data_IF_651266021936
#
_entry.id   IF_651266021936
#
_cell.length_a   1.000
_cell.length_b   1.000
_cell.length_c   1.000
_cell.angle_alpha   90.00
_cell.angle_beta   90.00
_cell.angle_gamma   90.00
#
_symmetry.space_group_name_H-M   'P 1'
#
loop_
_entity.id
_entity.type
_entity.pdbx_description
1 polymer ?
#
# COMPACT_ATOMS: atom_id res chain seq x y z
N UNK A 1 14.80 -24.76 2.66
CA UNK A 1 13.82 -23.84 3.12
C UNK A 1 13.18 -23.20 1.88
N UNK A 2 11.50 -23.57 1.76
CA UNK A 2 10.42 -22.99 0.82
C UNK A 2 9.59 -22.15 1.47
N UNK A 3 9.22 -21.13 1.00
CA UNK A 3 8.56 -20.03 1.87
C UNK A 3 7.54 -18.92 0.38
N UNK A 4 6.38 -18.85 0.79
CA UNK A 4 5.80 -17.68 0.40
C UNK A 4 6.40 -16.19 0.88
N UNK A 5 6.54 -15.49 0.00
CA UNK A 5 6.21 -13.84 0.37
C UNK A 5 5.55 -12.47 0.00
N UNK A 6 4.69 -11.92 0.25
CA UNK A 6 3.45 -11.25 -0.29
C UNK A 6 3.09 -10.01 0.57
N UNK A 7 2.78 -8.74 0.46
CA UNK A 7 2.74 -7.73 0.95
C UNK A 7 1.24 -7.01 0.26
N UNK A 8 1.06 -6.40 1.01
CA UNK A 8 0.08 -4.66 0.59
C UNK A 8 -1.10 -5.71 -0.23
N UNK A 9 -1.84 -6.32 0.86
CA UNK A 9 -2.90 -7.01 0.80
C UNK A 9 -4.00 -5.35 0.89
N UNK A 10 -4.51 -4.69 1.34
CA UNK A 10 -4.99 -3.55 1.90
C UNK A 10 -6.38 -4.30 1.52
N UNK A 11 -6.88 -5.02 2.65
CA UNK A 11 -8.11 -5.59 2.99
C UNK A 11 -9.19 -4.16 3.27
N UNK A 12 -10.21 -4.62 2.75
CA UNK A 12 -11.06 -3.32 2.63
C UNK A 12 -10.97 -2.31 2.10
N UNK A 13 -10.05 -1.96 1.15
CA UNK A 13 -9.95 -1.06 0.32
C UNK A 13 -11.25 -0.88 -1.08
N UNK A 14 -11.62 0.33 -1.17
CA UNK A 14 -12.70 0.67 -2.28
C UNK A 14 -12.02 1.02 -3.23
N UNK A 15 -12.51 0.74 -4.69
CA UNK A 15 -12.00 1.05 -5.91
C UNK A 15 -13.05 2.34 -6.37
N UNK A 16 -13.12 3.77 -5.97
CA UNK A 16 -14.39 5.04 -6.74
C UNK A 16 -15.34 4.48 -6.31
N UNK A 17 -15.51 4.14 -4.86
CA UNK A 17 -16.71 3.80 -3.68
C UNK A 17 -16.98 2.11 -4.42
N UNK A 18 -16.96 1.80 -5.08
CA UNK A 18 -16.97 0.45 -5.30
C UNK A 18 -16.27 -0.74 -4.00
N UNK A 19 -16.94 -1.18 -3.31
CA UNK A 19 -16.82 -2.35 -2.00
C UNK A 19 -16.12 -3.74 -3.16
N UNK A 20 -14.48 -4.33 -2.55
CA UNK A 20 -14.32 -5.39 -3.14
C UNK A 20 -13.90 -6.13 -2.49
N UNK A 21 -14.48 -6.67 -1.21
CA UNK A 21 -14.09 -7.07 -0.15
C UNK A 21 -14.00 -8.98 -0.94
N UNK A 22 -15.16 -8.84 -1.60
CA UNK A 22 -15.77 -10.75 -1.90
C UNK A 22 -14.40 -10.68 -3.64
N UNK A 23 -13.62 -9.53 -4.13
CA UNK A 23 -12.36 -10.31 -4.70
C UNK A 23 -11.00 -10.29 -3.76
N UNK A 24 -11.40 -9.12 -2.60
CA UNK A 24 -9.83 -9.50 -1.53
C UNK A 24 -10.61 -10.94 -1.30
N UNK A 25 -11.59 -11.51 -0.75
CA UNK A 25 -11.26 -12.70 -0.35
C UNK A 25 -11.02 -14.03 -1.06
N UNK A 26 -11.33 -13.80 -2.87
CA UNK A 26 -11.13 -14.59 -3.54
C UNK A 26 -9.41 -14.67 -3.70
N UNK A 27 -8.52 -13.50 -3.50
CA UNK A 27 -7.14 -13.36 -3.81
C UNK A 27 -6.44 -13.91 -2.39
N UNK A 28 -7.31 -13.79 -1.63
CA UNK A 28 -6.32 -14.73 -0.13
C UNK A 28 -6.93 -16.15 -0.63
N UNK A 29 -7.79 -16.50 -0.69
CA UNK A 29 -8.51 -17.89 -0.66
C UNK A 29 -6.97 -18.62 -2.24
N UNK A 30 -7.05 -17.76 -3.10
CA UNK A 30 -5.70 -18.40 -4.05
C UNK A 30 -4.28 -18.20 -3.10
N UNK A 31 -3.92 -17.43 -2.91
CA UNK A 31 -2.65 -17.03 -1.71
C UNK A 31 -2.90 -18.71 -1.25
N UNK A 32 -3.71 -18.80 -0.50
CA UNK A 32 -3.74 -19.78 0.62
C UNK A 32 -3.84 -21.20 -0.27
N UNK A 33 -4.59 -21.36 -0.98
CA UNK A 33 -4.10 -22.51 -2.33
C UNK A 33 -2.83 -22.69 -2.80
N UNK A 34 -2.16 -21.70 -3.34
CA UNK A 34 -0.93 -21.22 -3.90
C UNK A 34 -0.03 -22.04 -2.80
N UNK A 35 -0.01 -21.29 -1.28
CA UNK A 35 0.63 -22.07 0.14
C UNK A 35 0.68 -23.65 -0.09
N UNK A 36 -0.67 -23.69 -0.01
CA UNK A 36 -0.60 -25.56 -0.07
C UNK A 36 -0.21 -26.15 -0.65
N UNK A 37 -0.55 -25.78 -2.23
CA UNK A 37 -0.26 -26.58 -3.39
C UNK A 37 1.58 -26.75 -3.27
N UNK A 38 1.66 -25.22 -2.80
CA UNK A 38 3.58 -25.42 -3.53
C UNK A 38 4.26 -26.19 -1.95
N UNK A 39 3.70 -26.50 -0.75
CA UNK A 39 3.65 -27.39 0.21
C UNK A 39 4.57 -26.11 1.28
N UNK A 40 4.67 -24.93 1.14
CA UNK A 40 5.21 -24.14 1.95
C UNK A 40 6.04 -24.94 3.53
N UNK A 41 7.18 -24.20 4.32
CA UNK A 41 7.43 -24.58 5.22
C UNK A 41 6.73 -22.66 6.27
N UNK A 42 6.82 -21.98 4.94
CA UNK A 42 6.42 -20.39 5.61
C UNK A 42 5.97 -19.62 4.77
N UNK A 43 4.96 -18.68 5.83
CA UNK A 43 4.64 -17.43 4.24
C UNK A 43 4.98 -16.24 4.99
N UNK A 44 6.06 -15.40 4.61
CA UNK A 44 6.06 -14.17 4.96
C UNK A 44 5.18 -13.07 4.53
N UNK A 45 4.66 -12.46 5.28
CA UNK A 45 3.55 -11.06 4.94
C UNK A 45 3.98 -9.49 5.47
N UNK A 46 4.68 -8.83 4.32
CA UNK A 46 5.25 -7.50 4.63
C UNK A 46 4.84 -6.41 4.88
N UNK A 47 3.56 -6.71 5.42
CA UNK A 47 2.92 -4.97 6.10
C UNK A 47 1.95 -5.23 5.37
N UNK A 48 1.04 -3.93 5.83
CA UNK A 48 -0.37 -3.18 4.60
C UNK A 48 -1.41 -4.47 4.81
N UNK A 49 -1.67 -4.85 5.46
CA UNK A 49 -2.62 -5.86 6.04
C UNK A 49 -4.20 -5.74 5.41
N UNK A 50 -4.43 -4.03 5.85
CA UNK A 50 -5.24 -3.23 5.94
C UNK A 50 -5.43 -2.33 5.04
N UNK A 51 -6.53 -1.92 4.36
CA UNK A 51 -6.71 -0.17 4.09
C UNK A 51 -6.34 0.73 4.88
N UNK A 52 -6.48 0.54 5.97
CA UNK A 52 -6.72 1.92 7.22
C UNK A 52 -6.65 1.30 8.55
N UNK A 53 -6.21 2.79 8.92
CA UNK A 53 -5.73 2.06 10.62
C UNK A 53 -7.27 1.32 11.28
N UNK A 54 -7.87 1.63 10.79
CA UNK A 54 -9.13 1.46 11.72
C UNK A 54 -10.03 0.44 10.61
N UNK A 55 -9.75 -0.55 10.32
CA UNK A 55 -10.82 -1.62 9.78
C UNK A 55 -11.80 -2.17 9.71
N UNK A 56 -13.02 -2.21 9.14
CA UNK A 56 -14.24 -2.55 9.03
C UNK A 56 -14.22 -4.22 9.77
N UNK A 57 -15.42 -4.75 10.44
CA UNK A 57 -15.46 -5.77 11.10
C UNK A 57 -14.95 -7.21 9.84
N UNK A 58 -15.73 -6.82 9.13
CA UNK A 58 -15.69 -7.67 7.68
C UNK A 58 -14.29 -7.59 7.39
N UNK A 59 -13.41 -6.78 6.92
CA UNK A 59 -12.05 -6.74 6.64
C UNK A 59 -11.70 -7.74 7.62
N UNK A 60 -10.93 -7.32 8.95
CA UNK A 60 -10.51 -8.05 9.77
C UNK A 60 -11.13 -9.51 10.06
N UNK A 61 -12.04 -9.48 10.05
CA UNK A 61 -12.91 -11.15 9.96
C UNK A 61 -11.83 -11.77 8.65
N UNK A 62 -11.89 -11.07 7.47
CA UNK A 62 -11.51 -11.78 6.54
C UNK A 62 -10.17 -12.22 6.46
N UNK A 63 -9.42 -10.82 6.98
CA UNK A 63 -7.52 -11.42 7.31
C UNK A 63 -7.57 -12.62 8.25
N UNK A 64 -7.92 -12.15 9.48
CA UNK A 64 -7.86 -13.11 10.62
C UNK A 64 -8.36 -14.91 10.06
N UNK A 65 -8.80 -14.59 9.35
CA UNK A 65 -9.86 -15.97 9.11
C UNK A 65 -8.42 -16.79 7.68
N UNK A 66 -7.63 -15.92 7.15
CA UNK A 66 -6.50 -16.90 5.99
C UNK A 66 -4.94 -16.69 6.72
N UNK A 67 -5.63 -16.18 7.64
CA UNK A 67 -4.19 -16.35 8.98
C UNK A 67 -4.01 -17.36 9.31
N UNK A 68 -5.61 -17.41 10.20
CA UNK A 68 -5.47 -18.93 11.02
C UNK A 68 -5.65 -20.15 10.23
N UNK A 69 -6.32 -19.79 8.83
CA UNK A 69 -6.23 -21.22 7.78
C UNK A 69 -5.02 -21.32 7.53
N UNK A 70 -4.00 -20.80 7.50
CA UNK A 70 -2.66 -21.09 7.06
C UNK A 70 -1.49 -21.67 8.36
N UNK A 71 -1.77 -21.25 9.20
CA UNK A 71 -1.28 -21.90 10.41
C UNK A 71 -2.09 -22.71 10.94
N UNK A 72 -3.15 -23.17 10.73
CA UNK A 72 -3.98 -24.75 11.36
C UNK A 72 -3.56 -25.91 10.04
N UNK A 73 -3.21 -25.20 8.80
CA UNK A 73 -2.03 -26.05 7.70
C UNK A 73 -1.17 -26.50 8.13
N UNK A 74 -0.30 -25.64 9.36
CA UNK A 74 1.01 -26.31 9.77
C UNK A 74 1.95 -25.18 9.14
N UNK A 75 1.58 -24.15 8.49
CA UNK A 75 2.64 -23.74 7.62
C UNK A 75 2.80 -22.35 8.97
N UNK A 76 3.82 -21.73 8.73
CA UNK A 76 4.77 -21.10 9.79
C UNK A 76 4.34 -19.94 8.86
N UNK A 77 3.60 -18.88 9.94
CA UNK A 77 3.05 -17.15 9.58
C UNK A 77 3.71 -16.60 9.91
N UNK A 78 4.46 -15.60 9.15
CA UNK A 78 5.01 -14.63 9.73
C UNK A 78 4.30 -13.37 9.66
N UNK A 79 4.06 -11.78 10.35
CA UNK A 79 3.40 -11.07 9.52
C UNK A 79 3.85 -9.73 10.62
N UNK A 80 4.20 -8.57 9.85
CA UNK A 80 4.78 -7.61 10.27
C UNK A 80 3.34 -6.61 9.75
N UNK A 81 3.56 -5.65 10.73
CA UNK A 81 2.73 -4.42 10.12
C UNK A 81 3.50 -3.38 9.41
N UNK A 82 2.30 -2.72 7.99
CA UNK A 82 2.93 -2.01 7.14
C UNK A 82 2.34 -0.29 8.07
N UNK A 83 2.15 0.58 6.87
CA UNK A 83 2.42 2.02 7.39
C UNK A 83 0.60 1.85 7.47
N UNK A 84 -0.21 1.02 6.89
CA UNK A 84 -1.39 1.25 6.77
C UNK A 84 -2.25 0.98 8.03
N UNK A 85 -1.55 -0.51 8.54
CA UNK A 85 -2.31 -0.83 9.77
C UNK A 85 -1.75 -0.22 11.01
N UNK A 86 -2.31 -0.42 11.95
CA UNK A 86 -2.02 0.20 13.66
C UNK A 86 -1.73 -0.82 14.54
N UNK A 87 -0.24 -0.34 14.70
CA UNK A 87 0.78 -0.50 15.17
C UNK A 87 0.78 -1.10 16.40
N UNK A 88 -0.20 -0.15 17.08
CA UNK A 88 -0.90 -0.34 18.57
C UNK A 88 -1.95 -1.77 18.44
N UNK A 89 -3.09 -2.02 17.55
CA UNK A 89 -4.10 -2.82 17.57
C UNK A 89 -3.19 -4.06 17.24
N UNK A 90 -1.83 -4.22 16.65
CA UNK A 90 -1.22 -5.17 16.07
C UNK A 90 -0.51 -5.58 17.45
N UNK A 91 -0.18 -4.68 18.32
CA UNK A 91 0.63 -5.71 19.66
C UNK A 91 -0.45 -6.07 20.59
N UNK A 92 -1.61 -5.38 20.71
CA UNK A 92 -2.68 -5.64 21.75
C UNK A 92 -3.24 -7.08 21.18
N UNK A 93 -3.39 -7.48 19.95
CA UNK A 93 -3.56 -9.03 19.23
C UNK A 93 -2.40 -9.89 19.22
N UNK A 94 -0.78 -9.49 19.26
CA UNK A 94 0.61 -9.81 19.39
C UNK A 94 -0.11 -11.59 20.30
N UNK A 95 -0.09 -11.86 21.65
CA UNK A 95 -0.53 -12.61 22.26
C UNK A 95 -1.19 -14.00 22.03
N UNK A 96 -2.31 -13.09 21.59
CA UNK A 96 -3.77 -14.04 21.06
C UNK A 96 -3.06 -14.59 19.10
N UNK A 97 -2.47 -13.84 18.73
CA UNK A 97 -2.00 -14.33 17.33
C UNK A 97 -0.91 -15.40 17.71
N UNK A 98 -0.06 -15.54 18.18
CA UNK A 98 1.19 -16.60 19.12
C UNK A 98 0.50 -17.80 19.68
N UNK A 99 -0.24 -17.72 20.44
CA UNK A 99 -1.38 -18.65 20.70
C UNK A 99 -2.03 -19.34 19.84
N UNK A 100 -2.26 -19.09 18.24
CA UNK A 100 -2.57 -19.99 17.34
C UNK A 100 -1.20 -20.15 16.14
N UNK A 101 -0.51 -19.77 16.79
CA UNK A 101 1.01 -20.33 15.97
C UNK A 101 1.22 -19.11 14.73
N UNK A 102 1.04 -18.22 15.04
CA UNK A 102 1.45 -16.31 14.33
C UNK A 102 2.25 -16.03 14.65
N UNK A 103 3.68 -15.80 13.93
CA UNK A 103 4.31 -14.52 14.39
C UNK A 103 3.35 -12.86 13.96
N UNK A 104 3.31 -12.32 15.33
CA UNK A 104 2.49 -11.06 14.37
C UNK A 104 3.52 -10.02 15.54
N UNK A 105 4.30 -8.80 14.88
CA UNK A 105 5.26 -7.58 15.37
C UNK A 105 4.13 -6.95 14.66
N UNK A 106 3.92 -5.33 15.33
CA UNK A 106 3.38 -4.42 14.68
C UNK A 106 4.68 -2.98 15.24
N UNK A 107 5.83 -3.26 15.82
CA UNK A 107 6.48 -2.10 16.61
C UNK A 107 8.35 -3.00 16.61
N UNK A 108 8.93 -2.31 16.19
CA UNK A 108 9.84 -2.50 16.01
C UNK A 108 10.49 -3.04 17.84
N UNK A 109 11.54 -4.54 17.64
CA UNK A 109 11.85 -4.64 19.39
C UNK A 109 13.24 -5.57 19.18
N UNK A 110 14.08 -5.19 20.24
CA UNK A 110 15.18 -6.01 20.32
C UNK A 110 15.22 -7.44 19.67
N UNK A 111 16.15 -8.10 19.49
CA UNK A 111 15.85 -9.47 19.00
C UNK A 111 15.67 -10.34 19.87
N UNK A 112 16.12 -9.89 21.51
CA UNK A 112 15.58 -11.17 22.76
C UNK A 112 13.77 -10.39 22.58
N UNK A 113 13.23 -9.61 22.39
CA UNK A 113 12.32 -9.26 22.85
C UNK A 113 11.20 -9.76 21.90
N UNK A 114 11.69 -10.38 20.58
CA UNK A 114 10.79 -11.16 19.72
C UNK A 114 10.97 -9.54 18.19
N UNK A 115 12.21 -9.16 18.02
CA UNK A 115 12.54 -8.46 16.57
C UNK A 115 12.57 -9.32 16.07
N UNK A 116 13.28 -10.48 16.33
CA UNK A 116 13.62 -11.92 15.82
C UNK A 116 12.53 -13.18 16.07
N UNK A 117 12.42 -13.95 14.61
CA UNK A 117 11.43 -15.03 14.83
C UNK A 117 13.01 -16.03 14.10
N UNK A 118 12.01 -17.28 15.02
CA UNK A 118 13.11 -18.67 14.03
C UNK A 118 12.08 -19.58 14.06
N UNK A 119 12.51 -20.45 13.07
CA UNK A 119 11.86 -21.24 12.67
C UNK A 119 12.53 -22.24 12.25
N UNK A 120 12.41 -24.00 11.99
CA UNK A 120 12.68 -24.79 11.42
C UNK A 120 11.67 -25.35 10.52
N UNK A 121 12.25 -25.06 9.37
CA UNK A 121 11.60 -25.82 8.02
C UNK A 121 11.22 -26.91 8.11
N UNK A 122 9.86 -28.01 8.03
CA UNK A 122 9.08 -28.94 7.93
C UNK A 122 9.99 -29.92 6.41
N UNK A 123 10.07 -29.54 5.41
CA UNK A 123 10.63 -30.18 4.64
C UNK A 123 12.00 -30.12 4.54
N UNK A 124 12.81 -29.41 5.48
CA UNK A 124 14.39 -29.76 5.52
C UNK A 124 15.16 -29.48 6.87
N UNK A 125 14.18 -29.70 7.61
CA UNK A 125 14.99 -29.00 8.82
C UNK A 125 15.85 -28.49 9.44
N UNK A 126 15.87 -27.19 7.84
CA UNK A 126 17.16 -26.41 8.27
C UNK A 126 15.92 -25.16 9.35
N UNK A 127 17.40 -24.40 9.98
CA UNK A 127 16.81 -23.36 11.07
C UNK A 127 16.87 -22.56 9.89
N UNK A 128 15.44 -21.42 10.27
CA UNK A 128 15.43 -20.01 8.96
C UNK A 128 15.07 -19.00 10.22
N UNK A 129 15.83 -17.57 10.54
CA UNK A 129 16.33 -16.73 10.65
C UNK A 129 15.71 -16.04 10.10
N UNK A 130 14.13 -14.47 10.69
CA UNK A 130 14.10 -13.76 10.24
C UNK A 130 13.57 -12.40 11.25
N UNK A 131 14.48 -11.85 10.45
CA UNK A 131 14.75 -10.15 11.04
C UNK A 131 13.40 -8.91 10.87
N UNK A 132 13.20 -8.77 11.67
CA UNK A 132 11.22 -8.04 12.03
C UNK A 132 11.72 -6.67 11.67
N UNK A 133 11.22 -6.29 10.98
CA UNK A 133 11.57 -4.63 10.81
C UNK A 133 9.95 -4.16 10.22
N UNK A 134 9.13 -3.70 11.20
CA UNK A 134 7.68 -3.63 10.61
C UNK A 134 8.00 -2.07 10.22
N UNK A 135 7.11 -1.26 9.81
CA UNK A 135 6.93 0.45 9.68
C UNK A 135 7.27 1.18 10.87
N UNK A 136 8.38 1.99 10.38
CA UNK A 136 9.10 3.06 11.08
C UNK A 136 8.80 4.54 10.42
N UNK A 137 7.71 5.26 11.26
CA UNK A 137 7.23 6.38 10.80
C UNK A 137 8.82 7.14 11.68
N UNK A 138 9.20 8.57 10.43
CA UNK A 138 10.50 9.33 10.93
C UNK A 138 9.90 9.87 12.63
N UNK A 139 8.71 10.03 12.55
CA UNK A 139 7.98 10.51 14.17
C UNK A 139 8.96 9.60 15.87
N UNK A 140 9.19 8.58 15.08
CA UNK A 140 9.52 7.57 16.21
C UNK A 140 11.33 7.40 16.77
N UNK A 141 11.85 7.94 15.06
CA UNK A 141 13.05 7.62 14.67
C UNK A 141 13.81 8.97 15.68
N UNK A 142 13.28 10.27 14.44
CA UNK A 142 13.86 11.50 14.59
C UNK A 142 12.78 12.01 16.27
N UNK A 143 13.09 13.14 17.13
CA UNK A 143 13.12 13.84 17.96
C UNK A 143 11.68 14.92 17.36
N UNK A 144 10.80 15.37 18.13
CA UNK A 144 9.87 16.05 16.96
C UNK A 144 10.68 17.68 17.05
N UNK A 145 11.84 17.64 18.15
CA UNK A 145 12.41 19.12 17.98
C UNK A 145 13.43 19.26 16.79
N UNK A 146 14.45 18.15 16.55
CA UNK A 146 14.93 17.75 15.18
C UNK A 146 14.48 17.86 13.97
N UNK A 147 12.85 17.13 13.60
CA UNK A 147 11.93 17.42 12.77
C UNK A 147 12.16 18.92 12.14
N UNK A 148 12.04 19.51 13.30
CA UNK A 148 11.26 21.19 13.18
C UNK A 148 12.44 21.89 12.66
N UNK A 149 13.78 21.40 13.37
CA UNK A 149 15.11 22.44 12.89
C UNK A 149 15.82 21.71 12.32
N UNK A 150 15.96 20.72 11.48
CA UNK A 150 16.69 19.65 10.68
C UNK A 150 16.43 20.23 8.89
N UNK A 151 17.35 19.88 8.43
CA UNK A 151 17.15 20.44 6.78
C UNK A 151 16.17 18.97 6.34
N UNK A 152 15.77 18.88 5.53
CA UNK A 152 14.74 17.46 4.94
C UNK A 152 15.87 16.10 4.13
N UNK A 153 17.45 16.84 3.89
CA UNK A 153 18.23 15.99 3.68
C UNK A 153 19.09 15.40 4.90
N UNK A 154 18.99 16.12 6.25
CA UNK A 154 19.86 15.66 7.09
C UNK A 154 18.78 14.58 7.85
N UNK A 155 17.62 15.14 7.97
CA UNK A 155 16.54 14.34 8.66
C UNK A 155 16.28 13.12 7.47
N UNK A 156 16.51 12.87 6.51
CA UNK A 156 16.85 11.73 5.40
C UNK A 156 17.76 10.72 6.31
N UNK A 157 18.74 11.29 6.11
CA UNK A 157 20.23 10.36 6.58
C UNK A 157 20.24 10.00 8.03
N UNK A 158 19.46 10.67 8.37
CA UNK A 158 19.41 10.34 10.07
C UNK A 158 18.28 9.05 10.21
N UNK A 159 17.38 9.28 9.14
CA UNK A 159 16.33 8.30 8.78
C UNK A 159 16.71 6.58 8.43
N UNK A 160 17.71 6.87 7.67
CA UNK A 160 18.32 5.89 6.64
C UNK A 160 19.28 5.04 8.13
N UNK A 161 19.65 6.07 8.40
CA UNK A 161 21.38 5.63 9.60
C UNK A 161 20.41 4.79 10.47
N UNK A 162 19.46 5.40 10.66
CA UNK A 162 18.77 4.30 11.96
C UNK A 162 18.07 3.17 11.78
N UNK A 163 17.70 3.25 10.58
CA UNK A 163 17.07 1.78 9.95
C UNK A 163 18.60 0.48 9.99
N UNK A 164 19.08 1.67 9.79
CA UNK A 164 20.32 0.66 9.12
C UNK A 164 20.95 0.17 10.26
N UNK A 165 21.00 0.78 11.63
CA UNK A 165 21.63 0.09 13.01
C UNK A 165 20.47 -0.86 13.58
N UNK A 166 19.37 -0.57 13.17
CA UNK A 166 17.76 -1.32 13.65
C UNK A 166 18.48 -3.06 12.68
N UNK A 167 18.56 -2.62 11.65
CA UNK A 167 18.44 -3.86 10.80
C UNK A 167 19.99 -4.69 11.15
N UNK A 168 21.09 -4.05 11.28
CA UNK A 168 22.34 -4.55 11.68
C UNK A 168 22.27 -5.44 13.47
N UNK A 169 21.34 -4.78 14.23
CA UNK A 169 21.54 -5.54 15.55
C UNK A 169 20.67 -6.28 15.22
N UNK A 170 19.43 -6.53 14.41
CA UNK A 170 18.74 -7.51 14.60
C UNK A 170 19.55 -8.74 14.02
N UNK A 171 20.11 -8.40 13.00
CA UNK A 171 20.72 -9.05 11.64
C UNK A 171 22.25 -9.73 12.65
N UNK A 172 22.82 -9.39 14.06
CA UNK A 172 23.37 -10.17 14.91
C UNK A 172 23.07 -11.50 15.18
N UNK A 173 21.59 -11.71 15.02
CA UNK A 173 20.84 -13.25 15.33
C UNK A 173 21.37 -14.09 14.28
N UNK A 174 21.86 -13.68 13.15
CA UNK A 174 22.09 -14.43 12.35
C UNK A 174 23.50 -15.01 12.10
N UNK A 175 23.24 -16.83 11.55
CA UNK A 175 24.53 -17.21 11.53
C UNK A 175 24.52 -17.81 10.22
N UNK A 176 25.51 -18.94 9.66
CA UNK A 176 26.33 -19.58 8.68
C UNK A 176 25.30 -20.69 8.16
N UNK A 177 24.97 -21.30 9.54
CA UNK A 177 23.84 -22.69 9.37
C UNK A 177 22.38 -22.43 8.98
N UNK A 178 22.28 -21.43 9.27
CA UNK A 178 20.71 -20.72 8.86
C UNK A 178 20.21 -20.29 7.94
N UNK A 179 19.01 -20.25 7.78
CA UNK A 179 18.41 -19.11 6.28
C UNK A 179 18.37 -17.89 6.97
N UNK A 180 19.01 -16.68 6.45
CA UNK A 180 19.31 -15.68 7.32
C UNK A 180 18.14 -15.28 6.49
N UNK A 181 16.63 -14.30 6.69
CA UNK A 181 16.12 -13.54 6.13
C UNK A 181 15.65 -11.97 6.99
N UNK A 182 16.03 -10.88 6.27
CA UNK A 182 14.85 -9.67 6.64
C UNK A 182 13.76 -9.78 6.23
N UNK A 183 12.75 -9.12 6.74
CA UNK A 183 11.29 -8.76 6.59
C UNK A 183 11.19 -7.25 7.05
N UNK A 184 10.87 -6.40 5.90
CA UNK A 184 10.89 -5.05 6.19
C UNK A 184 9.32 -4.24 5.40
N UNK A 185 9.03 -3.31 5.75
CA UNK A 185 7.93 -2.23 5.41
C UNK A 185 8.69 -0.83 5.53
N UNK A 186 9.36 -0.73 4.20
CA UNK A 186 9.61 0.13 3.98
C UNK A 186 10.14 0.73 2.12
N UNK A 187 10.44 1.66 2.17
CA UNK A 187 10.81 2.13 0.73
C UNK A 187 12.22 2.31 0.48
N UNK A 188 12.55 1.25 -0.45
CA UNK A 188 14.08 1.44 -0.89
C UNK A 188 14.57 2.38 -1.95
N UNK A 189 15.36 2.76 -1.87
CA UNK A 189 16.12 3.54 -2.77
C UNK A 189 16.18 3.04 -3.86
N UNK A 190 15.55 3.54 -5.26
CA UNK A 190 15.85 2.65 -6.84
C UNK A 190 14.67 2.09 -7.05
N UNK A 191 13.60 1.97 -5.69
CA UNK A 191 12.70 1.26 -6.10
C UNK A 191 11.38 1.79 -7.38
N UNK A 192 10.75 1.39 -7.54
CA UNK A 192 9.30 1.96 -8.96
C UNK A 192 8.16 2.19 -8.16
N UNK A 193 7.46 2.98 -7.72
CA UNK A 193 6.39 3.42 -7.04
C UNK A 193 5.33 2.13 -8.01
N UNK A 194 4.40 1.50 -7.81
CA UNK A 194 3.15 0.95 -7.89
C UNK A 194 2.40 1.49 -8.59
N UNK A 195 1.85 3.08 -8.25
CA UNK A 195 0.99 4.14 -8.63
C UNK A 195 -0.66 4.21 -7.29
N UNK A 196 -0.52 3.38 -6.49
CA UNK A 196 -1.45 3.10 -5.64
C UNK A 196 -0.87 3.66 -3.78
N UNK A 197 0.42 3.82 -3.83
CA UNK A 197 0.95 4.39 -2.35
C UNK A 197 0.63 5.66 -1.90
N UNK A 198 0.83 5.63 -0.71
CA UNK A 198 0.43 6.93 -0.33
C UNK A 198 1.60 7.79 -0.55
N UNK A 199 1.03 9.32 -1.25
CA UNK A 199 2.10 10.28 -1.52
C UNK A 199 2.96 10.54 -0.66
N UNK A 200 2.30 10.67 0.74
CA UNK A 200 3.29 11.17 1.72
C UNK A 200 4.39 10.69 2.57
N UNK A 201 4.51 9.24 2.38
CA UNK A 201 5.24 7.95 2.11
C UNK A 201 6.04 7.57 1.21
N UNK A 202 6.04 8.80 0.01
CA UNK A 202 6.86 8.10 -1.02
C UNK A 202 7.76 9.64 -1.05
N UNK A 203 7.59 10.19 -0.17
CA UNK A 203 9.16 11.83 0.25
C UNK A 203 10.20 10.74 0.03
N UNK A 204 11.20 11.19 -0.42
CA UNK A 204 12.81 11.11 -0.48
C UNK A 204 13.20 10.93 0.94
N UNK A 205 12.24 11.35 2.04
CA UNK A 205 12.92 11.55 3.65
C UNK A 205 12.68 9.93 4.22
N UNK A 206 11.97 9.41 3.67
CA UNK A 206 11.44 7.45 4.05
C UNK A 206 12.69 6.63 3.69
N UNK A 207 13.31 6.88 2.26
CA UNK A 207 14.28 6.40 1.72
C UNK A 207 15.60 5.12 2.34
N UNK A 208 15.51 3.98 1.84
CA UNK A 208 16.74 3.67 2.65
C UNK A 208 17.22 2.57 1.48
N UNK A 209 18.62 2.87 1.28
CA UNK A 209 19.81 2.41 0.36
C UNK A 209 19.47 0.87 1.05
N UNK A 210 19.66 0.10 -0.16
CA UNK A 210 19.89 -1.31 -0.23
C UNK A 210 20.72 -2.13 0.24
N UNK A 211 21.84 -0.86 0.01
CA UNK A 211 22.76 -1.74 1.01
C UNK A 211 23.04 -1.38 2.45
N UNK A 212 21.78 -1.11 3.36
CA UNK A 212 21.93 -1.46 4.71
C UNK A 212 21.13 -2.73 4.84
N UNK A 213 21.01 -3.44 4.34
CA UNK A 213 20.52 -4.89 4.50
C UNK A 213 22.07 -5.63 4.70
N UNK A 214 22.18 -6.20 5.17
CA UNK A 214 23.26 -7.37 5.30
C UNK A 214 23.42 -8.66 4.36
N UNK A 215 24.70 -8.31 4.10
CA UNK A 215 25.31 -9.05 2.85
C UNK A 215 25.09 -10.80 2.98
N UNK A 216 24.86 -11.24 4.21
CA UNK A 216 24.50 -12.44 4.41
C UNK A 216 23.45 -12.50 5.08
N UNK A 217 22.44 -11.79 4.39
CA UNK A 217 20.72 -12.04 4.00
C UNK A 217 21.19 -12.89 2.70
N UNK A 218 20.14 -14.18 3.00
CA UNK A 218 19.70 -15.11 2.13
C UNK A 218 18.92 -14.25 1.46
N UNK A 219 17.88 -13.41 2.16
CA UNK A 219 16.70 -12.94 1.28
C UNK A 219 16.32 -11.96 1.93
N UNK A 220 15.69 -10.79 1.29
CA UNK A 220 15.35 -9.36 1.83
C UNK A 220 13.64 -9.22 1.29
N UNK A 221 12.95 -9.71 2.32
CA UNK A 221 11.91 -9.51 1.88
C UNK A 221 10.57 -8.09 2.40
N UNK A 222 10.29 -7.16 1.06
CA UNK A 222 9.67 -6.32 1.20
C UNK A 222 8.54 -6.03 0.96
N UNK A 223 7.80 -4.97 1.97
CA UNK A 223 6.76 -4.43 1.59
C UNK A 223 6.54 -3.12 1.17
N UNK A 224 5.44 -2.53 1.11
CA UNK A 224 5.15 -0.68 0.62
C UNK A 224 5.35 -0.72 -0.59
N UNK A 225 5.96 -0.92 -1.55
CA UNK A 225 6.22 -0.62 -2.53
C UNK A 225 4.79 -1.82 -3.48
N UNK A 226 4.04 -0.99 -4.48
CA UNK A 226 2.97 -2.18 -4.65
C UNK A 226 2.87 -2.58 -6.67
N UNK A 227 4.60 -2.42 -6.63
CA UNK A 227 5.15 -3.29 -8.06
C UNK A 227 5.63 -4.08 -7.36
N UNK A 228 5.80 -5.40 -7.69
CA UNK A 228 6.22 -6.59 -8.39
C UNK A 228 8.17 -6.46 -9.17
N UNK A 229 8.77 -6.65 -7.70
CA UNK A 229 10.27 -5.92 -8.59
C UNK A 229 11.60 -6.34 -7.77
N UNK A 230 12.80 -6.76 -8.07
CA UNK A 230 14.18 -6.87 -7.45
C UNK A 230 14.53 -5.78 -7.34
N UNK A 231 15.29 -5.00 -6.35
CA UNK A 231 16.42 -4.44 -5.99
C UNK A 231 17.50 -4.16 -6.32
N UNK A 232 18.77 -3.56 -7.07
CA UNK A 232 20.13 -4.30 -7.10
C UNK A 232 20.72 -4.00 -5.98
N UNK A 233 21.21 -5.31 -5.29
CA UNK A 233 21.91 -5.10 -3.85
C UNK A 233 22.96 -6.57 -4.07
N UNK A 234 23.37 -6.37 -2.88
CA UNK A 234 24.62 -7.78 -2.60
C UNK A 234 23.68 -9.10 -2.24
N UNK A 235 22.77 -8.33 -1.42
CA UNK A 235 21.87 -9.57 -0.99
C UNK A 235 20.63 -9.77 -1.83
N UNK A 236 19.66 -10.65 -1.60
CA UNK A 236 18.66 -10.41 -2.84
C UNK A 236 17.48 -9.69 -2.98
N UNK A 237 17.27 -8.57 -2.87
CA UNK A 237 16.29 -7.68 -1.84
C UNK A 237 15.32 -7.42 -2.87
N UNK A 238 13.61 -8.02 -2.28
CA UNK A 238 12.84 -7.92 -3.74
C UNK A 238 11.39 -7.39 -2.91
N UNK A 239 10.29 -6.66 -3.73
CA UNK A 239 9.53 -6.28 -3.21
C UNK A 239 8.15 -7.58 -3.92
N UNK A 240 7.48 -8.00 -3.33
CA UNK A 240 6.21 -8.93 -3.91
C UNK A 240 5.35 -8.06 -4.78
N UNK A 241 5.55 -6.99 -4.42
CA UNK A 241 3.72 -5.84 -4.75
C UNK A 241 3.22 -6.54 -4.42
N UNK A 242 1.71 -5.58 -4.55
CA UNK A 242 0.18 -5.78 -4.36
C UNK A 242 -0.46 -7.16 -4.92
N UNK A 243 -0.78 -8.19 -4.27
CA UNK A 243 -1.67 -9.20 -4.82
C UNK A 243 -2.93 -8.78 -5.49
N UNK A 244 -3.14 -8.09 -5.61
CA UNK A 244 -4.74 -7.35 -5.81
C UNK A 244 -4.14 -5.92 -6.52
N UNK A 245 -4.51 -5.21 -7.81
CA UNK A 245 -4.45 -3.71 -7.67
C UNK A 245 -5.28 -2.92 -7.32
N UNK A 246 -4.89 -1.84 -6.56
CA UNK A 246 -5.65 -0.99 -5.68
C UNK A 246 -5.55 0.44 -6.19
N UNK A 247 -5.52 0.78 -7.13
CA UNK A 247 -5.80 2.29 -7.81
C UNK A 247 -5.46 1.88 -9.75
N UNK A 248 -6.33 2.29 -10.59
CA UNK A 248 -5.96 2.85 -11.75
C UNK A 248 -4.90 2.51 -12.03
N UNK A 249 -3.32 3.34 -11.37
CA UNK A 249 -2.37 3.82 -11.44
C UNK A 249 -1.84 2.45 -11.65
N UNK A 250 -2.15 1.33 -11.02
CA UNK A 250 -1.15 -0.24 -11.28
C UNK A 250 -2.20 -0.96 -12.28
N UNK A 251 -2.63 -0.67 -13.25
CA UNK A 251 -3.26 -1.79 -13.84
C UNK A 251 -2.43 -2.19 -14.93
N UNK A 252 -0.83 -1.54 -15.40
CA UNK A 252 -0.09 -2.44 -15.65
C UNK A 252 0.62 -3.26 -14.76
N UNK A 253 0.59 -2.93 -13.33
CA UNK A 253 1.40 -4.32 -12.53
C UNK A 253 0.94 -5.33 -12.35
N UNK A 254 1.52 -6.42 -12.12
CA UNK A 254 2.14 -7.67 -12.15
C UNK A 254 1.25 -8.45 -10.35
N UNK A 255 -0.10 -8.94 -10.52
CA UNK A 255 -0.36 -9.58 -9.65
C UNK A 255 0.58 -11.06 -9.06
N UNK A 256 1.48 -11.09 -8.15
CA UNK A 256 2.18 -12.17 -8.18
C UNK A 256 2.43 -12.35 -6.53
N UNK A 257 2.01 -13.41 -5.78
CA UNK A 257 3.05 -14.02 -4.76
C UNK A 257 4.78 -14.57 -5.04
N UNK A 258 5.41 -14.58 -4.13
CA UNK A 258 7.24 -14.80 -4.68
C UNK A 258 7.17 -15.62 -3.71
N UNK A 259 7.44 -17.17 -5.02
CA UNK A 259 7.87 -18.58 -3.92
C UNK A 259 8.90 -18.44 -4.06
N UNK A 260 9.67 -18.43 -2.63
CA UNK A 260 11.46 -18.88 -2.40
C UNK A 260 11.80 -19.88 -2.27
N UNK A 261 12.74 -20.47 -3.04
CA UNK A 261 13.31 -21.71 -2.12
C UNK A 261 15.28 -21.32 -2.16
N UNK A 262 15.01 -21.67 -0.50
CA UNK A 262 16.64 -21.46 -0.36
C UNK A 262 17.52 -21.81 0.54
N UNK A 263 18.42 -22.55 0.76
CA UNK A 263 19.20 -23.28 1.69
C UNK A 263 20.17 -22.06 2.71
N UNK A 264 21.29 -22.46 3.61
CA UNK A 264 22.56 -21.86 4.34
C UNK A 264 23.12 -21.53 3.00
N UNK A 265 23.28 -22.69 2.26
CA UNK A 265 24.42 -22.77 1.18
C UNK A 265 24.10 -22.55 0.02
N UNK A 266 22.73 -22.06 -0.38
CA UNK A 266 22.26 -22.23 -1.66
C UNK A 266 21.64 -20.57 -1.57
N UNK A 267 22.26 -19.50 -3.17
CA UNK A 267 21.18 -18.60 -3.07
C UNK A 267 19.82 -18.46 -3.11
N UNK A 268 19.22 -17.66 -2.77
CA UNK A 268 17.26 -17.85 -2.90
C UNK A 268 17.09 -18.18 -4.51
N UNK A 269 16.18 -18.76 -5.01
CA UNK A 269 15.75 -19.22 -6.22
C UNK A 269 14.32 -18.24 -6.17
N UNK A 270 13.87 -17.14 -6.86
CA UNK A 270 12.64 -16.51 -6.62
C UNK A 270 11.52 -17.16 -7.85
N UNK A 271 10.39 -17.50 -7.45
CA UNK A 271 9.49 -18.23 -8.28
C UNK A 271 8.54 -16.97 -8.54
N UNK A 272 8.14 -16.00 -9.51
CA UNK A 272 6.71 -15.67 -9.07
C UNK A 272 5.87 -16.17 -9.97
N UNK A 273 4.63 -16.57 -8.73
CA UNK A 273 3.84 -17.47 -9.67
C UNK A 273 2.28 -15.98 -8.92
N UNK A 274 1.58 -16.51 -10.40
CA UNK A 274 0.59 -15.11 -10.81
C UNK A 274 -0.50 -15.42 -9.67
N UNK A 275 -1.32 -14.37 -9.46
CA UNK A 275 -2.90 -14.19 -8.84
C UNK A 275 -3.64 -13.83 -9.82
N UNK A 276 -4.51 -14.95 -9.58
CA UNK A 276 -5.45 -14.44 -11.53
C UNK A 276 -6.52 -14.14 -10.86
N UNK A 277 -7.20 -14.65 -9.34
CA UNK A 277 -7.94 -13.88 -8.67
C UNK A 277 -8.73 -12.13 -8.48
N UNK A 278 -10.02 -11.96 -8.45
CA UNK A 278 -10.40 -10.67 -8.53
C UNK A 278 -10.14 -9.89 -10.15
N UNK A 279 -10.52 -8.64 -10.21
CA UNK A 279 -10.95 -8.05 -11.87
C UNK A 279 -9.68 -6.97 -11.93
N UNK A 280 -9.43 -7.07 -13.58
CA UNK A 280 -8.24 -6.43 -13.76
C UNK A 280 -8.86 -4.93 -13.73
N UNK A 281 -7.94 -3.95 -13.78
CA UNK A 281 -8.11 -2.57 -14.05
C UNK A 281 -7.68 -2.20 -15.39
N UNK A 282 -8.59 -1.34 -16.21
CA UNK A 282 -8.19 -1.13 -17.49
C UNK A 282 -9.08 0.32 -17.59
N UNK A 283 -7.80 1.28 -18.40
CA UNK A 283 -7.67 2.38 -18.88
C UNK A 283 -8.52 1.84 -20.28
N UNK A 284 -9.73 2.73 -21.31
CA UNK A 284 -10.31 3.07 -22.51
C UNK A 284 -10.14 4.14 -22.71
N UNK A 285 -10.20 4.16 -24.04
CA UNK A 285 -10.39 5.86 -24.83
C UNK A 285 -10.93 5.53 -25.74
N UNK A 286 -11.72 6.96 -26.09
CA UNK A 286 -12.37 7.00 -27.50
C UNK A 286 -13.70 7.44 -27.54
N UNK A 287 -14.60 7.32 -28.64
CA UNK A 287 -15.80 7.45 -28.63
C UNK A 287 -16.55 7.22 -28.07
N UNK A 288 -18.21 7.53 -27.74
CA UNK A 288 -19.12 6.51 -26.63
C UNK A 288 -19.19 5.47 -28.09
N UNK A 289 -19.03 5.75 -29.55
CA UNK A 289 -19.33 4.59 -30.52
C UNK A 289 -18.45 3.37 -30.46
N UNK A 290 -17.05 4.09 -30.44
CA UNK A 290 -16.34 3.17 -30.63
C UNK A 290 -16.24 2.34 -28.50
N UNK A 291 -16.44 3.04 -27.93
CA UNK A 291 -16.18 2.28 -26.38
C UNK A 291 -17.27 1.54 -26.84
N UNK A 292 -18.47 1.67 -26.81
CA UNK A 292 -20.07 0.82 -26.92
C UNK A 292 -19.73 -0.39 -27.84
N UNK A 293 -18.85 0.10 -29.45
CA UNK A 293 -18.55 -1.27 -29.91
C UNK A 293 -17.73 -2.08 -29.81
N UNK A 294 -16.45 -1.89 -28.63
CA UNK A 294 -15.30 -2.69 -27.86
C UNK A 294 -15.99 -3.13 -26.82
N UNK A 295 -17.28 -3.05 -26.18
CA UNK A 295 -17.54 -3.36 -24.84
C UNK A 295 -17.61 -4.90 -24.91
N UNK A 296 -17.20 -5.86 -25.48
CA UNK A 296 -17.52 -6.97 -25.29
C UNK A 296 -16.08 -7.26 -25.11
N UNK A 297 -15.25 -6.82 -25.55
CA UNK A 297 -13.75 -6.60 -25.50
C UNK A 297 -13.28 -6.95 -23.88
N UNK A 298 -13.74 -6.13 -23.25
CA UNK A 298 -13.64 -5.22 -22.21
C UNK A 298 -13.80 -6.78 -20.52
N UNK A 299 -14.97 -7.46 -21.30
CA UNK A 299 -15.30 -8.36 -20.27
C UNK A 299 -15.56 -8.07 -18.55
N UNK A 300 -15.00 -8.21 -17.88
CA UNK A 300 -15.61 -8.21 -16.19
C UNK A 300 -14.71 -7.38 -15.94
N UNK A 301 -13.50 -6.33 -16.80
CA UNK A 301 -12.50 -5.96 -16.30
C UNK A 301 -13.46 -4.36 -15.39
N UNK A 302 -12.76 -3.57 -14.43
CA UNK A 302 -13.25 -2.45 -13.94
C UNK A 302 -12.56 -1.51 -15.35
N UNK A 303 -13.42 -0.36 -15.43
CA UNK A 303 -13.01 1.00 -16.65
C UNK A 303 -12.78 2.37 -16.16
N UNK A 304 -11.48 2.52 -16.36
CA UNK A 304 -11.21 4.05 -16.23
C UNK A 304 -11.55 4.44 -17.49
N UNK A 305 -12.94 5.39 -18.26
CA UNK A 305 -13.32 5.61 -19.28
C UNK A 305 -12.47 6.75 -19.68
N UNK A 306 -12.34 7.33 -21.09
CA UNK A 306 -11.45 8.65 -21.27
C UNK A 306 -12.31 9.03 -22.46
N UNK A 307 -13.16 9.65 -22.43
CA UNK A 307 -14.25 10.03 -23.38
C UNK A 307 -13.28 11.11 -24.66
N UNK A 308 -13.29 10.48 -26.00
CA UNK A 308 -12.96 11.41 -26.93
C UNK A 308 -13.90 12.23 -27.55
N UNK A 309 -14.48 13.02 -26.75
CA UNK A 309 -15.87 13.71 -27.34
C UNK A 309 -15.92 14.96 -26.32
N UNK A 310 -16.64 16.41 -27.01
CA UNK A 310 -17.20 17.36 -26.15
C UNK A 310 -18.20 17.05 -25.36
N UNK A 311 -17.78 17.60 -24.08
CA UNK A 311 -18.78 17.96 -23.17
C UNK A 311 -20.08 18.23 -23.03
N UNK A 312 -21.53 17.19 -23.34
CA UNK A 312 -22.90 17.50 -23.45
C UNK A 312 -23.22 16.99 -22.06
N UNK A 313 -24.86 17.64 -21.95
CA UNK A 313 -26.20 16.72 -21.17
C UNK A 313 -25.87 15.34 -21.05
N UNK A 314 -26.24 14.70 -19.81
CA UNK A 314 -26.56 12.62 -20.52
C UNK A 314 -24.92 12.39 -20.82
N UNK A 315 -23.85 12.26 -21.05
CA UNK A 315 -22.73 11.94 -21.97
C UNK A 315 -22.02 10.67 -20.78
N UNK A 316 -21.69 11.30 -19.19
CA UNK A 316 -21.43 10.24 -18.52
C UNK A 316 -22.58 9.21 -18.36
N UNK A 317 -24.04 9.63 -17.98
CA UNK A 317 -24.91 8.19 -18.20
C UNK A 317 -25.07 7.19 -19.78
N UNK A 318 -24.77 8.06 -20.39
CA UNK A 318 -24.56 6.83 -21.58
C UNK A 318 -23.59 5.93 -21.76
N UNK A 319 -22.45 6.19 -21.28
CA UNK A 319 -20.48 5.75 -20.94
C UNK A 319 -21.40 4.40 -20.17
N UNK A 320 -21.91 4.83 -19.17
CA UNK A 320 -22.14 4.11 -17.68
C UNK A 320 -23.37 2.87 -18.13
N UNK A 321 -24.17 3.03 -18.95
CA UNK A 321 -25.31 2.27 -19.62
C UNK A 321 -24.83 1.79 -20.54
N UNK A 322 -23.70 2.16 -21.27
CA UNK A 322 -22.52 0.89 -22.37
C UNK A 322 -21.93 0.17 -21.81
N UNK A 323 -21.41 0.62 -20.50
CA UNK A 323 -20.30 0.01 -20.00
C UNK A 323 -20.21 0.13 -18.42
N UNK A 324 -21.45 -0.73 -18.03
CA UNK A 324 -21.81 -1.20 -16.35
C UNK A 324 -20.67 -1.32 -15.52
N UNK A 325 -19.45 -1.81 -15.55
CA UNK A 325 -18.32 -2.25 -15.25
C UNK A 325 -17.24 -0.64 -15.42
N UNK A 326 -17.61 0.68 -15.86
CA UNK A 326 -17.12 1.81 -16.03
C UNK A 326 -17.31 2.24 -14.20
N UNK A 327 -15.97 2.24 -13.65
CA UNK A 327 -16.21 3.24 -12.38
C UNK A 327 -15.22 4.56 -12.31
N UNK A 328 -14.40 4.56 -13.48
CA UNK A 328 -14.33 6.18 -13.58
C UNK A 328 -14.54 6.98 -15.00
N UNK A 329 -14.77 7.98 -15.17
CA UNK A 329 -15.50 8.40 -16.59
C UNK A 329 -14.94 9.87 -16.89
N UNK A 330 -13.92 10.50 -17.51
CA UNK A 330 -13.27 11.29 -17.79
C UNK A 330 -13.28 12.07 -18.83
N UNK A 331 -13.63 13.40 -19.46
CA UNK A 331 -13.22 13.29 -20.53
C UNK A 331 -11.80 13.75 -20.92
N UNK A 332 -11.56 13.37 -22.56
CA UNK A 332 -10.08 13.71 -22.48
C UNK A 332 -9.66 15.09 -22.62
N UNK A 333 -8.27 15.57 -22.03
CA UNK A 333 -8.19 17.16 -21.89
C UNK A 333 -8.35 17.67 -23.63
N UNK A 334 -8.17 17.30 -24.60
CA UNK A 334 -8.60 17.98 -25.87
C UNK A 334 -9.55 17.85 -26.74
N UNK A 335 -10.77 17.47 -26.00
CA UNK A 335 -12.26 17.94 -26.06
C UNK A 335 -12.94 18.21 -24.48
N UNK A 336 -12.39 18.43 -23.88
CA UNK A 336 -12.68 19.24 -22.54
C UNK A 336 -12.83 20.70 -22.73
N UNK A 337 -14.36 21.21 -23.11
CA UNK A 337 -14.57 22.60 -23.36
C UNK A 337 -13.14 23.51 -22.59
N UNK A 338 -12.48 24.30 -23.22
CA UNK A 338 -11.87 25.16 -22.18
C UNK A 338 -12.79 25.81 -21.79
N UNK A 339 -13.78 25.61 -20.71
CA UNK A 339 -14.49 26.68 -19.67
C UNK A 339 -12.84 27.85 -19.96
N UNK A 340 -12.94 29.00 -20.77
CA UNK A 340 -12.26 29.89 -20.18
C UNK A 340 -12.75 30.62 -18.86
N UNK A 341 -12.30 29.73 -17.72
CA UNK A 341 -12.29 30.47 -16.39
C UNK A 341 -11.58 31.36 -16.54
N UNK A 342 -12.16 32.49 -16.92
CA UNK A 342 -11.32 33.83 -16.49
C UNK A 342 -11.03 33.04 -15.20
N UNK A 343 -9.65 33.28 -15.98
CA UNK A 343 -8.73 33.68 -14.27
C UNK A 343 -8.67 34.83 -14.11
N UNK A 344 -9.64 35.24 -13.01
CA UNK A 344 -9.59 36.45 -13.01
C UNK A 344 -8.09 36.25 -11.77
N UNK A 345 -7.67 37.02 -12.21
CA UNK A 345 -6.49 37.62 -11.76
C UNK A 345 -6.58 37.20 -10.23
N UNK A 346 -6.00 35.99 -9.66
CA UNK A 346 -5.81 35.98 -7.93
C UNK A 346 -5.34 37.44 -7.53
N UNK A 347 -5.88 38.45 -7.67
CA UNK A 347 -5.82 39.26 -6.57
C UNK A 347 -6.69 38.66 -5.20
N UNK A 348 -5.74 38.81 -4.19
CA UNK A 348 -5.63 38.25 -3.20
C UNK A 348 -6.96 39.10 -2.30
N UNK A 349 -8.07 38.37 -3.03
CA UNK A 349 -9.65 38.94 -2.23
C UNK A 349 -9.24 38.25 -1.04
N UNK A 350 -10.08 39.29 0.32
CA UNK A 350 -10.34 38.53 1.45
C UNK A 350 -11.55 37.47 0.68
N UNK A 351 -11.83 36.37 2.02
CA UNK A 351 -13.11 35.58 1.68
C UNK A 351 -14.14 36.65 1.98
N UNK A 352 -14.30 37.59 2.52
CA UNK A 352 -15.64 38.82 2.51
C UNK A 352 -15.68 39.29 1.43
N UNK A 353 -14.58 40.04 0.33
CA UNK A 353 -14.66 40.32 -0.81
C UNK A 353 -15.28 39.16 -1.71
N UNK A 354 -15.10 37.99 -1.49
CA UNK A 354 -15.52 37.04 -2.02
C UNK A 354 -17.30 36.25 -2.35
N UNK A 355 -17.41 36.60 -0.60
CA UNK A 355 -18.95 36.08 -0.58
C UNK A 355 -19.73 37.74 -1.08
N UNK A 356 -18.83 38.84 -1.21
CA UNK A 356 -19.37 40.04 -1.52
C UNK A 356 -19.98 39.91 -3.06
N UNK A 357 -18.69 39.49 -3.65
CA UNK A 357 -18.90 38.92 -5.40
C UNK A 357 -19.96 38.36 -5.65
N UNK A 358 -19.79 37.03 -4.92
CA UNK A 358 -21.17 35.97 -5.33
C UNK A 358 -22.32 36.27 -4.78
N UNK A 359 -22.79 37.16 -4.10
CA UNK A 359 -24.15 37.45 -3.56
C UNK A 359 -24.48 38.76 -4.63
N UNK A 360 -23.71 39.54 -5.66
CA UNK A 360 -23.75 40.39 -6.32
C UNK A 360 -24.33 39.87 -7.27
N UNK A 361 -23.35 38.40 -7.81
CA UNK A 361 -23.94 37.86 -9.28
C UNK A 361 -24.69 37.31 -9.03
N UNK A 362 -25.22 36.62 -7.89
CA UNK A 362 -26.60 36.22 -7.59
C UNK A 362 -27.87 36.98 -7.72
N UNK A 363 -27.83 37.99 -7.58
CA UNK A 363 -29.00 39.17 -7.33
C UNK A 363 -29.17 38.78 -5.86
N UNK A 364 -28.26 38.98 -4.73
CA UNK A 364 -28.60 39.02 -2.99
C UNK A 364 -28.58 40.23 -2.87
N UNK A 365 -29.53 41.09 -2.45
CA UNK A 365 -29.12 42.63 -1.90
C UNK A 365 -29.62 42.60 -0.98
N UNK A 366 -28.93 41.42 0.28
CA UNK A 366 -29.67 41.60 1.66
C UNK A 366 -28.48 41.91 2.72
N UNK A 367 -27.88 43.29 2.85
CA UNK A 367 -27.09 43.74 3.95
C UNK A 367 -26.85 42.99 4.99
N UNK A 368 -27.70 42.34 5.45
CA UNK A 368 -27.92 41.60 6.56
C UNK A 368 -27.35 39.83 6.73
N UNK A 369 -27.29 39.77 5.35
CA UNK A 369 -26.51 38.46 5.24
C UNK A 369 -24.81 38.78 4.93
N UNK A 370 -24.22 39.98 4.62
CA UNK A 370 -23.28 40.01 4.18
C UNK A 370 -22.49 40.83 5.61
N UNK A 371 -23.04 40.99 6.45
CA UNK A 371 -22.97 41.09 8.03
C UNK A 371 -22.81 39.72 8.66
N UNK A 372 -24.13 38.80 8.44
CA UNK A 372 -23.52 37.85 9.38
C UNK A 372 -22.57 36.76 8.74
N UNK A 373 -22.42 37.34 7.38
CA UNK A 373 -21.18 36.35 7.16
C UNK A 373 -19.95 36.72 7.41
N UNK A 374 -19.54 38.11 7.96
CA UNK A 374 -18.24 38.62 8.25
C UNK A 374 -17.95 38.54 9.94
N UNK A 375 -19.53 38.18 10.60
CA UNK A 375 -19.55 37.60 12.04
C UNK A 375 -18.90 36.52 11.94
N UNK A 376 -19.70 35.58 11.66
CA UNK A 376 -19.22 34.18 11.44
C UNK A 376 -17.65 33.76 10.96
N UNK A 377 -17.23 34.90 10.15
CA UNK A 377 -15.58 34.48 9.83
C UNK A 377 -14.92 35.08 10.51
N UNK A 378 -15.18 35.99 11.45
CA UNK A 378 -14.65 36.71 12.75
C UNK A 378 -14.49 35.43 13.89
N UNK A 379 -15.61 35.05 13.89
CA UNK A 379 -15.85 33.96 14.79
C UNK A 379 -14.17 32.49 14.82
N UNK A 380 -14.66 32.10 13.60
CA UNK A 380 -14.12 31.31 12.75
C UNK A 380 -12.57 31.35 12.87
N UNK A 381 -12.38 32.18 12.75
CA UNK A 381 -10.60 32.84 12.15
C UNK A 381 -9.86 33.31 13.88
N UNK A 382 -10.78 33.50 15.00
CA UNK A 382 -10.02 33.70 16.27
C UNK A 382 -9.66 35.23 16.29
N UNK A 383 -10.27 36.14 15.39
CA UNK A 383 -9.96 37.66 15.95
C UNK A 383 -10.93 38.37 16.26
N UNK A 384 -10.96 38.05 17.59
CA UNK A 384 -11.71 38.68 18.60
C UNK A 384 -10.36 39.91 19.64
#
# INVERSE_FOLDING_TARGET
VKFLHTADWHVGKTLKGRNRLDEQRAVLAEIIDVALREEVDAILIAGDLYDTAAPSADAQRLVNSALLKLATSGIEVVVIAGNHDHARSFEALRQLMAAAGIEYTGQVRAAQEGGVHRFTARSTGEEAVVALLPFVSRRHIVGSEEIVTGTPSENAGRYEQSVRDIIAALAESFRADTVNIVMAHLTCTGGVMGGGEREAQSIFEYHVSAQSFPINSHYVALGHLHRRQQIPAPAPVHYSGAPLAVDFGEQENTSVVCLVEVSPTTPAKVTDIPITAGRRLRTVSGTVELLKAASADYGDDYLRVIVEERTRAGLRDEVLDALPNALEVRIHPDFAQTEQRHTAQHTTRSPRDLFAAYCDEVGIEDPRLTALFSDLLDETTGVN
#
